data_IF_900113204961
#
_entry.id   IF_900113204961
#
_cell.length_a   1.000
_cell.length_b   1.000
_cell.length_c   1.000
_cell.angle_alpha   90.00
_cell.angle_beta   90.00
_cell.angle_gamma   90.00
#
_symmetry.space_group_name_H-M   'P 1'
#
loop_
_entity.id
_entity.type
_entity.pdbx_description
1 polymer ?
#
# COMPACT_ATOMS: atom_id res chain seq x y z
N UNK A 1 9.98 18.44 0.53
CA UNK A 1 9.26 18.65 -0.37
C UNK A 1 8.02 18.48 0.19
N UNK A 2 6.98 19.50 -0.57
CA UNK A 2 5.42 19.22 -0.15
C UNK A 2 4.95 17.95 -0.02
N UNK A 3 5.73 17.03 -1.18
CA UNK A 3 4.45 15.71 -1.03
C UNK A 3 5.17 14.88 0.14
N UNK A 4 6.22 15.03 0.38
CA UNK A 4 6.68 14.09 1.63
C UNK A 4 6.10 14.60 2.58
N UNK A 5 5.73 16.11 3.20
CA UNK A 5 5.72 16.71 4.38
C UNK A 5 3.75 16.58 4.10
N UNK A 6 3.12 16.49 3.21
CA UNK A 6 1.77 15.80 3.05
C UNK A 6 1.39 14.93 3.40
N UNK A 7 2.68 13.62 3.32
CA UNK A 7 2.37 12.04 3.51
C UNK A 7 2.94 12.09 5.64
N UNK A 8 3.84 12.78 5.59
CA UNK A 8 3.46 12.99 7.03
C UNK A 8 3.08 13.19 8.17
N UNK A 9 2.11 14.65 7.75
CA UNK A 9 1.09 14.71 7.81
C UNK A 9 0.15 13.64 8.03
N UNK A 10 -0.35 13.04 7.12
CA UNK A 10 -1.58 12.25 6.81
C UNK A 10 -0.91 11.00 7.53
N UNK A 11 0.06 10.80 7.82
CA UNK A 11 0.24 9.39 9.03
C UNK A 11 -0.29 9.58 10.23
N UNK A 12 0.35 11.13 11.03
CA UNK A 12 -0.17 11.60 12.10
C UNK A 12 -1.41 11.88 12.29
N UNK A 13 -2.16 12.39 11.22
CA UNK A 13 -3.27 12.37 10.97
C UNK A 13 -4.21 11.35 10.95
N UNK A 14 -4.29 10.50 10.73
CA UNK A 14 -4.32 8.93 10.15
C UNK A 14 -4.75 7.94 11.47
N UNK A 15 -3.29 8.13 11.71
CA UNK A 15 -3.04 7.23 13.53
C UNK A 15 -3.92 7.36 14.38
N UNK A 16 -4.19 9.15 14.79
CA UNK A 16 -5.04 9.93 15.57
C UNK A 16 -6.63 9.24 15.05
N UNK A 17 -6.85 9.31 14.08
CA UNK A 17 -8.47 8.70 13.78
C UNK A 17 -8.56 7.31 13.62
N UNK A 18 -7.84 6.17 13.80
CA UNK A 18 -8.12 5.06 13.83
C UNK A 18 -7.77 4.82 15.15
N UNK A 19 -7.39 5.17 16.37
CA UNK A 19 -6.98 5.33 17.73
C UNK A 19 -7.90 5.81 18.54
N UNK A 20 -8.90 6.24 17.62
CA UNK A 20 -10.36 7.61 18.56
C UNK A 20 -11.13 6.20 19.09
N UNK A 21 -11.02 4.99 18.37
CA UNK A 21 -11.97 4.32 19.14
C UNK A 21 -12.62 2.57 18.28
N UNK A 22 -12.96 1.60 19.14
CA UNK A 22 -12.51 0.22 18.94
C UNK A 22 -12.99 0.27 17.09
N UNK A 23 -14.17 0.66 16.80
CA UNK A 23 -14.73 0.43 15.42
C UNK A 23 -13.57 1.07 14.66
N UNK A 24 -12.86 2.04 14.51
CA UNK A 24 -12.03 2.75 13.82
C UNK A 24 -10.43 1.71 13.78
N UNK A 25 -10.59 0.96 14.92
CA UNK A 25 -9.19 0.28 15.12
C UNK A 25 -9.36 -0.84 14.39
N UNK A 26 -10.69 -1.19 14.78
CA UNK A 26 -11.18 -2.71 13.94
C UNK A 26 -11.07 -2.93 11.94
N UNK A 27 -11.55 -1.61 11.89
CA UNK A 27 -11.10 -0.99 10.38
C UNK A 27 -10.14 -1.58 9.87
N UNK A 28 -9.03 -0.53 10.39
CA UNK A 28 -7.59 -0.43 9.98
C UNK A 28 -6.95 -2.20 10.30
N UNK A 29 -7.47 -2.58 11.91
CA UNK A 29 -6.68 -4.01 11.69
C UNK A 29 -7.16 -4.89 10.10
N UNK A 30 -8.42 -4.73 10.05
CA UNK A 30 -8.99 -5.68 9.00
C UNK A 30 -7.92 -4.97 7.29
N UNK A 31 -7.76 -4.36 7.06
CA UNK A 31 -6.98 -3.84 6.23
C UNK A 31 -5.10 -3.87 6.43
N UNK A 32 -4.81 -3.82 7.83
CA UNK A 32 -3.50 -4.11 8.20
C UNK A 32 -3.15 -6.13 7.91
N UNK A 33 -4.19 -6.87 8.39
CA UNK A 33 -4.09 -8.07 8.25
C UNK A 33 -4.12 -8.93 6.69
N UNK A 34 -4.34 -8.22 5.58
CA UNK A 34 -3.91 -8.09 4.23
C UNK A 34 -2.85 -7.66 3.75
N UNK A 35 -1.99 -7.21 4.58
CA UNK A 35 -0.80 -5.82 4.53
C UNK A 35 -0.23 -6.32 5.40
N UNK A 36 0.30 -7.47 5.90
CA UNK A 36 1.21 -7.69 7.06
C UNK A 36 2.42 -7.77 7.01
N UNK A 37 2.84 -7.70 5.69
CA UNK A 37 4.36 -7.66 5.10
C UNK A 37 5.06 -6.45 6.08
N UNK A 38 4.09 -5.34 6.07
CA UNK A 38 4.85 -4.13 5.66
C UNK A 38 4.92 -3.81 7.58
N UNK A 39 5.87 -3.05 8.13
CA UNK A 39 5.75 -2.43 8.80
C UNK A 39 4.11 -1.88 9.35
N UNK A 40 4.08 -1.00 11.20
CA UNK A 40 3.03 -0.26 10.99
C UNK A 40 2.62 1.03 10.71
N UNK A 41 4.10 1.04 10.55
CA UNK A 41 3.70 2.96 9.53
C UNK A 41 3.17 2.90 8.18
N UNK A 42 3.92 1.77 7.57
CA UNK A 42 3.39 1.42 6.04
C UNK A 42 1.65 0.69 5.98
N UNK A 43 1.44 0.34 7.42
CA UNK A 43 0.11 0.01 7.11
C UNK A 43 -0.87 1.08 7.22
N UNK A 44 -0.13 1.92 8.02
CA UNK A 44 -1.06 3.10 8.89
C UNK A 44 -1.13 3.85 6.79
N UNK A 45 0.00 3.99 6.47
CA UNK A 45 -0.24 4.97 5.21
C UNK A 45 -0.98 4.49 4.14
N UNK A 46 -0.63 2.72 3.71
CA UNK A 46 -1.54 2.11 2.92
C UNK A 46 -2.85 2.19 3.35
N UNK A 47 -3.99 2.21 4.36
CA UNK A 47 -5.08 2.14 5.19
C UNK A 47 -5.49 3.19 4.77
N UNK A 48 -5.03 5.10 5.17
CA UNK A 48 -5.27 5.80 5.10
C UNK A 48 -5.33 6.33 3.35
N UNK A 49 -4.56 5.49 2.34
CA UNK A 49 -4.62 5.84 1.04
C UNK A 49 -6.16 5.03 0.09
N UNK A 50 -5.91 3.61 0.65
CA UNK A 50 -6.70 2.77 -0.21
C UNK A 50 -6.90 1.86 1.17
N UNK A 51 -7.70 2.26 2.08
CA UNK A 51 -8.60 0.93 3.20
C UNK A 51 -8.65 -0.30 2.39
N UNK A 52 -9.01 -0.36 1.35
CA UNK A 52 -9.56 -1.51 0.51
C UNK A 52 -8.39 -2.17 0.12
N UNK A 53 -7.20 -2.07 -0.06
CA UNK A 53 -6.05 -2.36 -0.54
C UNK A 53 -5.95 -4.12 -0.01
N UNK A 54 -5.58 -5.08 -0.52
CA UNK A 54 -5.78 -6.46 -0.76
C UNK A 54 -3.96 -6.99 -0.48
N UNK A 55 -3.00 -6.47 -1.67
CA UNK A 55 -1.97 -6.80 -1.61
C UNK A 55 -0.97 -5.51 -2.44
N UNK A 56 -0.65 -5.27 -1.73
CA UNK A 56 0.68 -4.09 -2.36
C UNK A 56 1.70 -4.36 -2.39
N UNK A 57 2.77 -3.95 -3.54
CA UNK A 57 3.75 -3.83 -4.58
C UNK A 57 4.43 -2.54 -4.93
N UNK A 58 5.60 -2.77 -4.78
CA UNK A 58 6.46 -1.77 -5.98
C UNK A 58 5.84 -2.25 -7.32
N UNK A 59 5.72 -1.35 -8.28
CA UNK A 59 5.94 -1.36 -9.98
C UNK A 59 6.72 -2.47 -10.15
N UNK A 60 8.22 -2.57 -10.06
CA UNK A 60 9.28 -3.14 -10.33
C UNK A 60 8.98 -4.55 -9.96
N UNK A 61 8.38 -5.11 -8.55
CA UNK A 61 8.18 -6.24 -7.93
C UNK A 61 6.85 -7.26 -9.04
N UNK A 62 6.18 -5.95 -9.20
CA UNK A 62 4.38 -6.47 -9.87
C UNK A 62 4.95 -7.29 -11.09
N UNK A 63 5.82 -6.34 -12.00
CA UNK A 63 6.74 -7.09 -13.19
C UNK A 63 7.21 -8.11 -13.19
N UNK A 64 8.47 -7.72 -12.08
CA UNK A 64 9.52 -9.00 -12.11
C UNK A 64 8.94 -10.53 -11.56
N UNK A 65 8.02 -10.78 -10.17
CA UNK A 65 7.56 -11.93 -9.66
C UNK A 65 6.22 -12.40 -9.94
N UNK A 66 5.37 -11.04 -10.18
CA UNK A 66 3.93 -11.48 -10.79
C UNK A 66 3.53 -11.24 -12.06
N UNK A 67 4.33 -11.07 -13.32
CA UNK A 67 4.20 -10.74 -14.46
C UNK A 67 2.86 -9.95 -14.58
N UNK A 68 2.79 -9.00 -13.96
CA UNK A 68 1.56 -8.03 -13.48
C UNK A 68 2.36 -6.41 -13.63
N UNK A 69 1.02 -5.66 -15.07
CA UNK A 69 1.62 -4.66 -15.23
C UNK A 69 0.32 -3.33 -14.25
N UNK A 70 1.25 -2.18 -13.62
CA UNK A 70 0.47 -1.58 -13.51
C UNK A 70 -0.59 -0.72 -14.56
N UNK A 71 -1.53 -0.39 -14.19
CA UNK A 71 -2.35 -0.17 -15.19
C UNK A 71 -2.68 1.63 -15.93
N UNK A 72 -2.42 1.99 -16.90
CA UNK A 72 -2.30 2.95 -17.14
C UNK A 72 -3.31 4.06 -16.44
N UNK A 73 -3.02 4.99 -15.35
CA UNK A 73 -3.90 6.20 -14.57
C UNK A 73 -4.13 5.55 -13.70
N UNK A 74 -3.10 4.49 -12.92
CA UNK A 74 -3.34 3.98 -11.45
C UNK A 74 -2.98 5.04 -10.66
N UNK A 75 -3.59 5.14 -9.42
CA UNK A 75 -2.93 6.04 -8.24
C UNK A 75 -2.18 5.45 -7.33
N UNK A 76 -0.48 5.54 -7.18
CA UNK A 76 0.21 5.15 -6.53
C UNK A 76 -0.47 5.22 -4.85
N UNK A 77 0.04 4.79 -3.71
CA UNK A 77 0.36 4.57 -2.52
C UNK A 77 1.58 5.09 -2.08
N UNK A 78 2.22 6.04 -1.41
CA UNK A 78 2.74 6.94 -0.95
C UNK A 78 2.72 6.22 0.06
N UNK A 79 4.31 5.54 0.61
CA UNK A 79 4.72 5.14 1.83
C UNK A 79 6.46 6.29 2.00
N UNK A 80 6.73 6.45 3.40
CA UNK A 80 7.82 7.12 3.63
C UNK A 80 9.34 6.02 3.68
N UNK A 81 10.15 6.31 3.08
CA UNK A 81 11.45 5.61 3.41
C UNK A 81 12.55 6.19 3.23
N UNK A 82 12.74 5.87 4.34
CA UNK A 82 14.10 6.84 5.06
C UNK A 82 15.45 6.59 4.15
N UNK A 83 15.40 5.21 3.71
CA UNK A 83 16.65 4.84 2.36
C UNK A 83 16.57 5.58 1.30
N UNK A 84 15.19 6.14 0.68
CA UNK A 84 15.14 6.59 -0.61
C UNK A 84 15.61 8.38 -0.22
N UNK A 85 16.60 8.62 -0.56
CA UNK A 85 17.62 9.57 -0.59
C UNK A 85 17.20 10.86 -0.77
N UNK A 86 16.57 10.56 -2.15
CA UNK A 86 15.99 11.60 -2.98
C UNK A 86 14.76 11.79 -2.50
N UNK A 87 13.81 11.42 -2.07
CA UNK A 87 12.69 11.75 -2.09
C UNK A 87 11.64 11.61 -0.35
N UNK A 88 12.94 10.62 0.02
CA UNK A 88 12.10 10.09 1.53
C UNK A 88 11.08 8.99 1.68
N UNK A 89 10.22 8.72 -0.08
CA UNK A 89 9.24 8.07 -0.04
C UNK A 89 9.59 6.76 -1.20
N UNK A 90 8.28 6.29 -1.23
CA UNK A 90 8.05 5.35 -2.28
C UNK A 90 7.04 4.96 -2.24
N UNK A 91 6.86 4.56 -3.58
CA UNK A 91 5.34 4.15 -3.91
C UNK A 91 5.21 2.71 -4.40
N UNK A 92 3.40 2.41 -3.65
CA UNK A 92 3.44 1.01 -4.37
C UNK A 92 2.19 1.10 -4.67
N UNK A 93 1.32 -0.05 -6.06
CA UNK A 93 0.11 0.02 -6.01
C UNK A 93 -0.04 -1.56 -5.72
N UNK A 94 -1.84 -1.13 -5.23
CA UNK A 94 -2.32 -2.18 -5.15
C UNK A 94 -2.69 -3.78 -6.20
N UNK A 95 -3.14 -4.79 -6.22
CA UNK A 95 -3.00 -5.90 -6.96
C UNK A 95 -4.38 -5.48 -7.89
N UNK A 96 -5.29 -4.75 -7.17
CA UNK A 96 -6.28 -4.28 -8.48
C UNK A 96 -6.06 -3.18 -9.25
N UNK A 97 -4.94 -2.68 -8.98
CA UNK A 97 -4.58 -1.43 -10.29
C UNK A 97 -3.56 -2.08 -10.91
N UNK A 98 -3.46 -3.55 -10.84
CA UNK A 98 -2.94 -4.11 -12.12
C UNK A 98 -3.32 -5.24 -12.79
N UNK A 99 -2.52 -5.43 -14.11
CA UNK A 99 -3.63 -6.32 -14.77
C UNK A 99 -2.24 -7.21 -15.50
N UNK A 100 -2.63 -8.58 -16.02
CA UNK A 100 -1.48 -9.70 -16.69
C UNK A 100 -2.36 -9.82 -18.07
N UNK A 101 -1.78 -8.94 -18.92
CA UNK A 101 -2.00 -9.05 -20.23
C UNK A 101 -3.37 -8.75 -20.63
N UNK A 102 -4.01 -7.92 -19.55
CA UNK A 102 -5.18 -7.54 -20.02
C UNK A 102 -6.22 -8.43 -19.26
N UNK A 103 -5.76 -9.44 -18.61
CA UNK A 103 -6.51 -10.08 -17.87
C UNK A 103 -6.60 -10.28 -16.55
N UNK A 104 -7.86 -9.93 -16.01
CA UNK A 104 -8.27 -9.69 -14.59
C UNK A 104 -7.93 -10.85 -13.60
N UNK A 105 -6.79 -11.38 -13.45
CA UNK A 105 -6.75 -12.63 -12.60
C UNK A 105 -6.15 -12.58 -11.53
N UNK A 106 -6.30 -12.57 -10.30
CA UNK A 106 -5.82 -11.98 -8.52
C UNK A 106 -5.88 -13.38 -8.28
N UNK A 107 -4.95 -14.34 -8.13
CA UNK A 107 -4.93 -15.45 -7.40
C UNK A 107 -4.19 -14.89 -6.09
N UNK A 108 -5.14 -14.29 -5.24
CA UNK A 108 -4.96 -13.55 -4.01
C UNK A 108 -3.97 -14.52 -2.98
N UNK A 109 -4.72 -15.63 -2.76
CA UNK A 109 -3.77 -16.57 -1.50
C UNK A 109 -2.44 -16.86 -2.36
N UNK A 110 -1.77 -16.78 -3.65
CA UNK A 110 -0.69 -16.62 -3.49
C UNK A 110 0.16 -15.28 -3.38
N UNK A 111 -0.57 -14.31 -3.71
CA UNK A 111 0.32 -13.13 -3.11
C UNK A 111 0.65 -13.17 -1.80
N UNK A 112 -0.25 -13.17 -1.10
CA UNK A 112 -0.50 -13.22 0.44
C UNK A 112 0.87 -14.49 0.73
N UNK A 113 1.11 -15.25 0.43
CA UNK A 113 1.95 -16.40 0.33
C UNK A 113 3.75 -15.94 -0.20
N UNK A 114 3.92 -15.18 -0.96
CA UNK A 114 5.24 -14.58 -1.75
C UNK A 114 5.80 -13.24 -0.94
N UNK A 115 7.17 -13.39 0.13
CA UNK A 115 7.44 -12.41 0.22
C UNK A 115 8.47 -11.38 -0.74
N UNK A 116 7.46 -10.34 -1.33
CA UNK A 116 8.26 -8.95 -1.72
C UNK A 116 8.58 -8.04 -1.36
#
# INVERSE_FOLDING_TARGET
MAKFKEITSLYFETLKNVTKDKESWQKFLDCASSNFKYNFKDQVLIYAQRPDAIAVAEMEQWNKYFKRWVNGGAKGIFLLDENNAQYGMRIVFDVTDTNRYGVKDYPIWKLSLIHI
#
